data_IF_037972244073
#
_entry.id   IF_037972244073
#
_cell.length_a   1.000
_cell.length_b   1.000
_cell.length_c   1.000
_cell.angle_alpha   90.00
_cell.angle_beta   90.00
_cell.angle_gamma   90.00
#
_symmetry.space_group_name_H-M   'P 1'
#
loop_
_entity.id
_entity.type
_entity.pdbx_description
1 polymer ?
#
# COMPACT_ATOMS: atom_id res chain seq x y z
N UNK A 1 19.34 -39.00 -9.76
CA UNK A 1 19.13 -39.03 -8.01
C UNK A 1 20.27 -38.46 -7.16
N UNK A 2 20.01 -36.85 -7.43
CA UNK A 2 18.69 -36.34 -6.64
C UNK A 2 18.50 -34.94 -7.73
N UNK A 3 17.28 -34.61 -7.82
CA UNK A 3 17.16 -33.28 -8.61
C UNK A 3 17.20 -32.67 -7.51
N UNK A 4 18.31 -31.63 -7.47
CA UNK A 4 17.88 -30.14 -6.83
C UNK A 4 16.94 -29.36 -7.78
N UNK A 5 15.74 -29.65 -6.88
CA UNK A 5 14.33 -28.36 -7.08
C UNK A 5 14.80 -27.42 -6.23
N UNK A 6 15.71 -26.26 -7.58
CA UNK A 6 15.52 -25.23 -6.82
C UNK A 6 14.24 -24.98 -6.38
N UNK A 7 13.93 -24.34 -5.74
CA UNK A 7 12.68 -23.77 -5.05
C UNK A 7 12.67 -22.00 -5.85
N UNK A 8 12.22 -22.66 -6.76
CA UNK A 8 11.69 -21.23 -7.61
C UNK A 8 10.74 -20.38 -6.66
N UNK A 9 10.65 -19.42 -6.10
CA UNK A 9 9.63 -18.81 -5.58
C UNK A 9 8.67 -18.14 -6.27
N UNK A 10 7.46 -18.91 -6.24
CA UNK A 10 6.24 -19.20 -7.26
C UNK A 10 6.13 -17.54 -7.44
N UNK A 11 6.28 -17.10 -8.99
CA UNK A 11 6.39 -15.44 -9.21
C UNK A 11 4.80 -14.69 -8.77
N UNK A 12 4.75 -14.95 -7.33
CA UNK A 12 3.10 -14.56 -6.60
C UNK A 12 3.31 -13.20 -6.10
N UNK A 13 4.48 -12.26 -6.11
CA UNK A 13 4.97 -11.65 -5.36
C UNK A 13 5.42 -10.10 -5.72
N UNK A 14 5.02 -9.70 -6.62
CA UNK A 14 5.31 -7.93 -7.06
C UNK A 14 4.00 -7.24 -7.02
N UNK A 15 2.79 -7.83 -6.88
CA UNK A 15 1.87 -7.05 -6.31
C UNK A 15 1.00 -7.92 -5.23
N UNK A 16 1.43 -8.52 -4.56
CA UNK A 16 0.26 -9.00 -3.64
C UNK A 16 0.06 -8.41 -2.22
N UNK A 17 -1.13 -7.87 -1.94
CA UNK A 17 -1.11 -6.71 -0.38
C UNK A 17 -0.98 -8.18 0.88
N UNK A 18 -0.19 -7.39 1.54
CA UNK A 18 0.03 -7.99 2.70
C UNK A 18 -0.76 -8.22 3.89
N UNK A 19 -1.81 -7.22 3.82
CA UNK A 19 -3.11 -6.89 4.89
C UNK A 19 -4.50 -7.66 4.32
N UNK A 20 -4.28 -8.10 3.12
CA UNK A 20 -5.69 -9.07 2.31
C UNK A 20 -5.38 -10.58 2.09
N UNK A 21 -4.00 -10.18 1.98
CA UNK A 21 -3.19 -11.42 1.72
C UNK A 21 -3.97 -12.01 -0.46
N UNK A 22 -4.19 -10.96 -1.06
CA UNK A 22 -4.97 -10.74 -2.10
C UNK A 22 -3.59 -9.84 -3.23
N UNK A 23 -4.40 -9.75 -4.77
CA UNK A 23 -3.67 -9.26 -5.27
C UNK A 23 -4.00 -7.56 -5.54
N UNK A 24 -2.91 -6.80 -5.02
CA UNK A 24 -3.40 -5.68 -4.43
C UNK A 24 -4.30 -4.92 -5.87
N UNK A 25 -5.53 -4.49 -5.33
CA UNK A 25 -6.40 -3.78 -5.92
C UNK A 25 -6.30 -2.38 -5.92
N UNK A 26 -5.52 -1.79 -6.70
CA UNK A 26 -5.12 -0.14 -6.82
C UNK A 26 -4.49 0.43 -5.99
N UNK A 27 -2.73 -0.42 -6.29
CA UNK A 27 -1.50 -0.64 -5.38
C UNK A 27 -1.01 0.63 -4.83
N UNK A 28 -0.76 0.81 -3.79
CA UNK A 28 -0.30 2.52 -3.25
C UNK A 28 1.02 1.47 -2.58
N UNK A 29 1.99 2.63 -3.12
CA UNK A 29 3.48 2.24 -2.07
C UNK A 29 3.58 2.99 -1.22
N UNK A 30 4.34 2.79 -0.18
CA UNK A 30 4.66 3.52 1.31
C UNK A 30 6.50 4.34 0.65
N UNK A 31 6.55 5.32 1.35
CA UNK A 31 7.32 5.93 1.63
C UNK A 31 8.70 4.94 1.94
N UNK A 32 8.39 3.70 2.36
CA UNK A 32 9.31 2.73 2.64
C UNK A 32 9.78 1.82 1.50
N UNK A 33 8.66 1.95 0.72
CA UNK A 33 8.56 0.95 -0.60
C UNK A 33 7.93 -0.41 -0.39
N UNK A 34 6.93 -0.11 0.57
CA UNK A 34 5.94 -1.22 0.76
C UNK A 34 4.31 -1.40 0.05
N UNK A 35 4.18 -2.60 -0.49
CA UNK A 35 3.38 -1.52 -1.48
C UNK A 35 1.60 -2.74 -0.88
N UNK A 36 0.85 -1.76 -1.28
CA UNK A 36 -0.46 -2.41 -0.58
C UNK A 36 -1.77 -1.99 -0.96
N UNK A 37 -3.14 -2.42 -1.00
CA UNK A 37 -4.08 -2.06 -1.58
C UNK A 37 -4.25 -0.65 -0.72
N UNK A 38 -5.03 0.53 -1.87
CA UNK A 38 -5.38 1.55 -1.34
C UNK A 38 -6.04 1.70 -0.02
N UNK A 39 -7.42 1.06 -0.35
CA UNK A 39 -8.38 0.56 0.76
C UNK A 39 -7.71 -0.10 1.89
N UNK A 40 -6.90 -1.27 1.88
CA UNK A 40 -6.04 -1.54 3.19
C UNK A 40 -6.04 -0.55 3.43
N UNK A 41 -4.67 0.06 3.62
CA UNK A 41 -4.19 1.16 4.20
C UNK A 41 -5.12 2.29 4.52
N UNK A 42 -6.14 2.85 4.03
CA UNK A 42 -6.93 3.82 4.68
C UNK A 42 -7.71 2.96 5.58
N UNK A 43 -8.39 1.73 5.77
CA UNK A 43 -8.81 1.15 6.71
C UNK A 43 -7.96 1.32 7.89
N UNK A 44 -6.72 0.91 7.42
CA UNK A 44 -5.58 0.33 8.92
C UNK A 44 -5.68 2.19 9.67
N UNK A 45 -5.70 3.19 8.23
CA UNK A 45 -5.32 4.58 9.24
C UNK A 45 -6.62 4.45 9.51
N UNK A 46 -7.42 4.72 9.24
CA UNK A 46 -8.97 4.86 10.07
C UNK A 46 -9.25 4.46 11.45
N UNK A 47 -8.48 3.17 11.74
CA UNK A 47 -8.92 2.59 12.92
C UNK A 47 -7.31 2.54 14.09
N UNK A 48 -6.28 3.98 13.26
CA UNK A 48 -5.30 3.88 14.02
C UNK A 48 -5.81 5.31 15.15
N UNK A 49 -5.10 5.99 15.69
CA UNK A 49 -5.32 6.84 16.88
C UNK A 49 -5.48 7.91 15.88
N UNK A 50 -6.18 9.00 15.80
CA UNK A 50 -7.27 9.93 14.81
C UNK A 50 -5.86 11.09 14.51
N UNK A 51 -4.92 11.34 15.16
CA UNK A 51 -3.76 12.42 15.03
C UNK A 51 -2.71 11.56 14.67
N UNK A 52 -2.45 10.55 14.78
CA UNK A 52 -1.03 9.54 14.39
C UNK A 52 -1.22 9.44 12.69
N UNK A 53 0.12 9.20 11.90
CA UNK A 53 0.35 8.57 10.86
C UNK A 53 0.59 7.04 10.78
N UNK A 54 0.30 6.15 10.46
CA UNK A 54 0.18 4.88 10.40
C UNK A 54 2.03 4.61 10.20
N UNK A 55 2.09 3.23 10.94
CA UNK A 55 3.33 2.47 11.08
C UNK A 55 3.23 1.29 9.75
N UNK A 56 4.12 1.14 8.92
CA UNK A 56 4.26 0.20 7.71
C UNK A 56 3.70 -1.29 8.24
N UNK A 57 2.76 -2.20 8.28
CA UNK A 57 2.79 -3.49 8.89
C UNK A 57 4.03 -4.29 8.53
N UNK A 58 4.71 -3.86 7.40
CA UNK A 58 5.59 -4.97 6.99
C UNK A 58 7.05 -4.59 7.71
N UNK A 59 7.47 -3.26 7.73
CA UNK A 59 8.78 -2.78 8.40
C UNK A 59 9.02 -2.05 9.82
N UNK A 60 7.54 -1.30 9.72
CA UNK A 60 7.27 -0.15 11.12
C UNK A 60 7.78 0.87 10.96
N UNK A 61 8.63 1.51 10.13
CA UNK A 61 8.65 2.65 9.54
C UNK A 61 7.47 3.56 9.92
N UNK A 62 7.58 4.85 10.08
CA UNK A 62 6.48 5.84 9.71
C UNK A 62 6.14 6.39 8.45
N UNK A 63 4.71 6.05 7.71
CA UNK A 63 4.62 5.99 6.49
C UNK A 63 3.83 7.66 6.64
N UNK A 64 5.01 8.18 5.98
CA UNK A 64 4.39 9.97 5.56
C UNK A 64 3.86 10.18 4.47
N UNK A 65 4.10 8.88 3.18
CA UNK A 65 3.72 9.13 1.91
C UNK A 65 2.92 8.04 1.73
N UNK A 66 1.53 8.16 0.73
CA UNK A 66 0.90 7.30 0.20
C UNK A 66 1.19 7.61 -1.51
N UNK A 67 1.93 6.45 -2.31
CA UNK A 67 2.29 6.90 -3.87
C UNK A 67 1.54 5.94 -4.84
N UNK A 68 0.11 6.27 -5.32
CA UNK A 68 -0.43 5.47 -5.94
C UNK A 68 0.21 5.23 -7.60
N UNK A 69 0.70 3.40 -7.56
CA UNK A 69 1.38 3.15 -8.66
C UNK A 69 0.19 2.46 -9.44
N UNK A 70 0.85 3.16 -11.10
CA UNK A 70 -0.23 2.78 -11.78
C UNK A 70 0.03 1.85 -12.76
N UNK A 71 -0.28 0.57 -12.61
CA UNK A 71 -0.20 -0.39 -13.12
C UNK A 71 -1.16 -0.24 -14.12
N UNK A 72 -0.77 -1.09 -16.00
CA UNK A 72 -1.41 -0.62 -16.83
C UNK A 72 -2.20 -2.00 -17.15
N UNK A 73 -2.22 -2.77 -16.35
CA UNK A 73 -3.28 -3.98 -16.83
C UNK A 73 -4.75 -3.61 -16.05
N UNK A 74 -6.17 -3.68 -17.04
CA UNK A 74 -6.84 -3.16 -16.75
C UNK A 74 -7.69 -3.73 -15.96
N UNK A 75 -8.93 -2.78 -15.16
CA UNK A 75 -10.15 -3.36 -14.36
C UNK A 75 -10.51 -2.89 -13.18
N UNK A 76 -9.08 -2.13 -12.29
CA UNK A 76 -9.42 -1.71 -11.06
C UNK A 76 -9.37 -0.17 -10.74
N UNK A 77 -10.64 0.59 -11.06
CA UNK A 77 -10.70 1.36 -10.51
C UNK A 77 -10.94 1.58 -8.99
N UNK A 78 -10.16 2.69 -8.67
CA UNK A 78 -10.58 2.75 -7.01
C UNK A 78 -11.58 3.64 -6.72
N UNK A 79 -12.71 3.72 -5.58
CA UNK A 79 -13.21 4.17 -5.27
C UNK A 79 -12.56 5.35 -5.20
N UNK A 80 -13.95 6.85 -5.75
CA UNK A 80 -13.81 7.71 -5.39
C UNK A 80 -13.00 8.24 -4.17
N UNK A 81 -13.99 7.58 -2.75
CA UNK A 81 -13.84 7.98 -1.41
C UNK A 81 -12.10 7.32 -1.37
N UNK A 82 -11.72 6.10 -1.54
CA UNK A 82 -10.49 5.71 -1.55
C UNK A 82 -9.12 6.51 -1.92
N UNK A 83 -9.98 7.47 -3.15
CA UNK A 83 -8.78 8.29 -3.89
C UNK A 83 -8.69 10.14 -2.83
N UNK A 84 -9.92 10.23 -2.54
CA UNK A 84 -9.79 11.25 -1.20
C UNK A 84 -9.76 11.16 -0.28
N UNK A 85 -9.11 10.01 0.30
CA UNK A 85 -9.07 9.54 1.73
C UNK A 85 -7.35 9.48 1.91
N UNK A 86 -6.69 9.21 0.31
CA UNK A 86 -5.40 8.97 0.11
C UNK A 86 -4.67 10.23 0.60
N UNK A 87 -5.25 11.53 0.01
CA UNK A 87 -5.00 12.78 -0.83
C UNK A 87 -4.71 13.05 0.68
N UNK A 88 -6.17 13.21 1.48
CA UNK A 88 -6.33 13.81 3.24
C UNK A 88 -5.09 12.95 4.04
N UNK A 89 -4.80 11.95 3.77
CA UNK A 89 -3.36 10.86 4.39
C UNK A 89 -2.55 12.04 4.06
N UNK A 90 -2.06 12.13 3.01
CA UNK A 90 -0.56 12.56 2.73
C UNK A 90 -0.75 14.37 2.68
N UNK A 91 -1.77 15.24 2.56
CA UNK A 91 -1.91 16.47 3.29
C UNK A 91 -1.65 16.46 4.92
N UNK A 92 -2.25 15.66 5.38
CA UNK A 92 -1.77 15.56 6.88
C UNK A 92 -0.31 15.08 7.24
N UNK A 93 0.23 14.15 6.26
CA UNK A 93 1.23 13.93 7.20
C UNK A 93 2.82 13.97 6.28
N UNK A 94 2.87 14.64 4.97
CA UNK A 94 3.87 14.54 3.77
C UNK A 94 4.89 15.54 4.66
N UNK A 95 4.32 16.46 5.09
CA UNK A 95 4.89 17.49 5.60
C UNK A 95 5.13 18.60 4.99
N UNK A 96 4.79 18.62 3.57
CA UNK A 96 5.03 19.75 2.13
C UNK A 96 4.25 20.76 2.88
N UNK A 97 4.63 21.84 2.52
CA UNK A 97 3.81 23.24 2.90
C UNK A 97 2.27 23.42 2.63
N UNK A 98 1.35 23.64 2.99
CA UNK A 98 0.00 23.89 2.89
C UNK A 98 0.36 25.15 1.97
N UNK A 99 -0.83 25.30 0.55
CA UNK A 99 -0.89 26.53 0.04
C UNK A 99 -2.17 27.30 0.67
#
# INVERSE_FOLDING_TARGET
>A
QESLQIWQPSNHSDFSCPICLQTATFPVETNCGHLFCGSCLITYWKHSPWLAAITCPLCRQKVVLLDSISCEKQQDRPSKQTVHDIRDYNKRFSGQPRP
#
